data_IF_309100962940
#
_entry.id   IF_309100962940
#
_cell.length_a   1.000
_cell.length_b   1.000
_cell.length_c   1.000
_cell.angle_alpha   90.00
_cell.angle_beta   90.00
_cell.angle_gamma   90.00
#
_symmetry.space_group_name_H-M   'P 1'
#
loop_
_entity.id
_entity.type
_entity.pdbx_description
1 polymer ?
#
# COMPACT_ATOMS: atom_id res chain seq x y z
N UNK A 1 36.30 -20.94 7.19
CA UNK A 1 35.95 -19.38 7.37
C UNK A 1 36.59 -18.69 6.60
N UNK A 2 36.07 -18.36 5.04
CA UNK A 2 36.68 -17.82 3.69
C UNK A 2 35.50 -16.78 3.51
N UNK A 3 36.01 -15.21 3.65
CA UNK A 3 35.31 -13.83 3.07
C UNK A 3 36.01 -13.47 2.62
N UNK A 4 35.58 -13.04 1.46
CA UNK A 4 36.49 -12.30 -0.16
C UNK A 4 35.46 -12.22 -0.85
N UNK A 5 34.84 -11.48 -0.61
CA UNK A 5 33.88 -10.20 -1.95
C UNK A 5 34.09 -11.28 -3.52
N UNK A 6 33.00 -11.57 -3.58
CA UNK A 6 32.74 -11.55 -5.28
C UNK A 6 32.08 -10.29 -5.87
N UNK A 7 32.77 -9.41 -6.09
CA UNK A 7 32.41 -8.18 -6.85
C UNK A 7 32.26 -8.11 -8.61
N UNK A 8 30.77 -8.74 -8.38
CA UNK A 8 30.42 -8.99 -9.88
C UNK A 8 30.80 -7.14 -10.77
N UNK A 9 31.27 -7.51 -11.74
CA UNK A 9 31.77 -6.65 -12.75
C UNK A 9 30.33 -6.23 -13.27
N UNK A 10 29.93 -5.07 -12.99
CA UNK A 10 28.94 -4.69 -13.82
C UNK A 10 29.15 -3.71 -14.83
N UNK A 11 29.09 -4.54 -15.75
CA UNK A 11 29.02 -3.70 -17.14
C UNK A 11 28.76 -2.38 -17.20
N UNK A 12 28.99 -1.55 -17.92
CA UNK A 12 28.64 -0.50 -18.72
C UNK A 12 28.43 0.61 -17.93
N UNK A 13 29.53 1.04 -17.37
CA UNK A 13 29.89 2.54 -16.82
C UNK A 13 29.07 3.40 -17.50
N UNK A 14 28.58 3.38 -18.51
CA UNK A 14 28.31 4.77 -19.80
C UNK A 14 26.42 4.64 -19.31
N UNK A 15 25.85 3.25 -19.10
CA UNK A 15 24.65 3.52 -18.86
C UNK A 15 24.17 4.24 -17.68
N UNK A 16 24.86 3.91 -16.80
CA UNK A 16 24.58 4.26 -15.32
C UNK A 16 24.85 5.53 -15.19
N UNK A 17 25.77 6.42 -15.82
CA UNK A 17 26.45 7.80 -15.80
C UNK A 17 25.24 8.64 -16.39
N UNK A 18 24.73 7.97 -17.74
CA UNK A 18 23.27 8.74 -18.17
C UNK A 18 22.37 8.96 -17.72
N UNK A 19 22.20 7.69 -16.88
CA UNK A 19 20.63 7.39 -16.30
C UNK A 19 20.92 8.94 -14.80
N UNK A 20 21.75 8.93 -14.17
CA UNK A 20 22.40 9.73 -13.20
C UNK A 20 22.23 11.06 -13.49
N UNK A 21 22.04 11.02 -14.96
CA UNK A 21 22.06 12.43 -15.53
C UNK A 21 20.57 12.82 -15.58
N UNK A 22 19.51 11.90 -16.17
CA UNK A 22 18.29 12.19 -16.44
C UNK A 22 16.95 12.46 -14.84
N UNK A 23 17.76 11.77 -14.32
CA UNK A 23 17.56 11.47 -12.48
C UNK A 23 17.62 12.83 -12.00
N UNK A 24 18.90 13.33 -11.97
CA UNK A 24 19.27 14.62 -11.20
C UNK A 24 18.37 15.96 -12.51
N UNK A 25 18.02 15.77 -13.77
CA UNK A 25 17.09 16.52 -14.46
C UNK A 25 15.45 16.51 -14.21
N UNK A 26 14.88 15.31 -13.35
CA UNK A 26 14.00 15.69 -12.52
C UNK A 26 13.71 15.50 -11.68
N UNK A 27 14.85 16.24 -10.60
CA UNK A 27 14.79 16.43 -9.55
C UNK A 27 14.00 15.00 -8.35
N UNK A 28 14.50 14.01 -8.87
CA UNK A 28 14.56 12.57 -8.06
C UNK A 28 15.82 12.54 -7.59
N UNK A 29 15.72 12.32 -6.17
CA UNK A 29 16.64 11.84 -5.40
C UNK A 29 17.17 10.31 -5.63
N UNK A 30 18.31 9.84 -5.50
CA UNK A 30 18.41 8.47 -5.74
C UNK A 30 18.29 7.40 -4.44
N UNK A 31 18.09 8.45 -3.23
CA UNK A 31 17.39 8.46 -1.76
C UNK A 31 15.73 7.72 -2.39
N UNK A 32 15.10 8.58 -3.05
CA UNK A 32 13.78 7.89 -3.34
C UNK A 32 13.39 6.61 -4.02
N UNK A 33 14.55 6.69 -4.88
CA UNK A 33 14.22 5.21 -5.51
C UNK A 33 14.82 3.93 -4.58
N UNK A 34 15.28 4.11 -3.35
CA UNK A 34 15.47 3.35 -2.30
C UNK A 34 14.42 3.97 -0.83
N UNK A 35 13.73 4.09 -1.32
CA UNK A 35 12.36 4.58 -0.53
C UNK A 35 11.36 2.99 -0.40
N UNK A 36 11.81 2.58 0.63
CA UNK A 36 10.58 1.02 1.02
C UNK A 36 9.15 2.38 0.98
N UNK A 37 8.29 2.74 0.07
CA UNK A 37 7.46 3.35 -0.09
C UNK A 37 6.86 2.62 0.90
N UNK A 38 6.26 3.27 2.37
CA UNK A 38 5.72 2.77 2.86
C UNK A 38 4.13 2.34 2.42
N UNK A 39 4.28 1.23 2.43
CA UNK A 39 2.66 0.48 2.09
C UNK A 39 1.56 1.25 3.01
N UNK A 40 0.44 2.00 2.07
CA UNK A 40 -0.53 2.58 2.50
C UNK A 40 -1.39 1.70 3.38
N UNK A 41 -1.74 1.89 4.79
CA UNK A 41 -2.83 0.67 5.12
C UNK A 41 -3.78 0.78 4.15
N UNK A 42 -4.60 -0.30 3.62
CA UNK A 42 -5.48 -0.16 2.80
C UNK A 42 -6.64 0.45 3.27
N UNK A 43 -6.77 0.54 4.77
CA UNK A 43 -7.88 1.09 5.72
C UNK A 43 -7.98 2.35 5.37
N UNK A 44 -7.04 2.94 5.45
CA UNK A 44 -6.84 4.69 5.39
C UNK A 44 -7.57 4.88 4.42
N UNK A 45 -6.87 3.99 3.11
CA UNK A 45 -7.28 3.97 1.40
C UNK A 45 -9.23 4.40 1.84
N UNK A 46 -9.90 3.38 1.64
CA UNK A 46 -10.93 3.25 2.43
C UNK A 46 -11.72 4.03 2.98
N UNK A 47 -10.82 4.85 4.27
CA UNK A 47 -11.44 5.95 4.70
C UNK A 47 -11.32 7.60 3.74
N UNK A 48 -10.11 7.62 2.87
CA UNK A 48 -10.23 8.57 1.77
C UNK A 48 -11.04 8.41 1.21
N UNK A 49 -11.18 6.94 0.47
CA UNK A 49 -12.49 7.17 -0.74
C UNK A 49 -13.93 6.78 -0.15
N UNK A 50 -14.44 6.31 0.89
CA UNK A 50 -15.60 6.25 1.11
C UNK A 50 -15.84 7.68 2.56
N UNK A 51 -15.14 8.02 2.74
CA UNK A 51 -15.70 9.52 3.84
C UNK A 51 -15.33 10.58 3.35
N UNK A 52 -13.96 10.99 2.56
CA UNK A 52 -13.57 11.97 1.85
C UNK A 52 -14.20 11.87 0.51
N UNK A 53 -14.22 11.12 -0.29
CA UNK A 53 -14.87 10.78 -1.55
C UNK A 53 -16.08 10.84 -1.57
N UNK A 54 -16.69 10.24 -0.61
CA UNK A 54 -18.06 9.80 -0.95
C UNK A 54 -19.45 10.53 0.41
N UNK A 55 -18.83 11.35 0.89
CA UNK A 55 -19.34 11.71 2.44
C UNK A 55 -20.26 10.90 3.25
N UNK A 56 -20.05 9.89 2.68
CA UNK A 56 -20.34 8.65 4.04
C UNK A 56 -20.38 9.23 5.49
N UNK A 57 -21.24 8.72 6.27
CA UNK A 57 -21.03 8.27 7.34
C UNK A 57 -20.62 7.09 8.20
N UNK A 58 -19.66 6.94 9.57
CA UNK A 58 -19.04 5.60 10.09
C UNK A 58 -20.52 4.82 10.25
N UNK A 59 -21.60 5.18 10.54
CA UNK A 59 -22.82 4.17 10.60
C UNK A 59 -22.84 3.63 9.68
N UNK A 60 -23.14 4.45 8.32
CA UNK A 60 -23.88 4.29 6.87
C UNK A 60 -22.73 3.04 6.32
N UNK A 61 -21.40 2.46 6.34
CA UNK A 61 -20.39 2.19 6.17
C UNK A 61 -20.60 1.27 6.97
N UNK A 62 -20.58 1.22 7.97
CA UNK A 62 -20.90 -0.11 8.90
C UNK A 62 -21.90 -0.75 8.82
N UNK A 63 -22.84 -0.31 8.72
CA UNK A 63 -24.08 -1.39 8.20
C UNK A 63 -23.91 -1.90 6.81
N UNK A 64 -23.23 -1.30 5.75
CA UNK A 64 -23.53 -1.54 4.16
C UNK A 64 -22.18 -2.80 4.04
N UNK A 65 -21.27 -2.75 4.90
CA UNK A 65 -20.02 -3.65 5.14
C UNK A 65 -20.41 -4.82 6.07
N UNK A 66 -21.83 -4.66 7.25
CA UNK A 66 -22.48 -5.85 8.09
C UNK A 66 -21.71 -5.89 9.11
N UNK A 67 -20.69 -4.90 9.47
CA UNK A 67 -19.47 -4.63 10.94
C UNK A 67 -19.91 -3.67 11.95
N UNK A 68 -19.32 -3.77 13.01
CA UNK A 68 -19.87 -2.79 14.16
C UNK A 68 -18.93 -1.49 13.71
N UNK A 69 -19.88 -0.41 13.75
CA UNK A 69 -18.99 1.00 13.73
C UNK A 69 -17.69 1.46 14.46
N UNK A 70 -17.56 0.68 15.42
CA UNK A 70 -16.02 0.76 16.63
C UNK A 70 -14.90 -0.13 15.67
N UNK A 71 -16.00 -1.10 14.61
CA UNK A 71 -14.52 -2.09 13.70
C UNK A 71 -14.24 -1.16 12.16
N UNK A 72 -15.14 -0.04 11.91
CA UNK A 72 -15.20 0.54 10.76
C UNK A 72 -14.05 1.71 11.14
N UNK A 73 -13.68 2.08 12.08
CA UNK A 73 -13.06 3.28 13.09
C UNK A 73 -11.70 2.27 13.30
N UNK A 74 -11.75 1.52 13.79
CA UNK A 74 -10.89 0.59 13.79
C UNK A 74 -9.98 0.17 12.79
N UNK A 75 -10.81 -0.07 11.44
CA UNK A 75 -9.74 -0.25 10.19
C UNK A 75 -9.76 0.80 9.81
N UNK A 76 -10.10 2.17 9.71
CA UNK A 76 -9.34 3.68 9.28
C UNK A 76 -8.53 3.98 10.66
N UNK A 77 -8.45 3.79 11.30
CA UNK A 77 -7.22 3.78 12.33
C UNK A 77 -5.58 2.92 12.38
N UNK A 78 -6.30 2.00 10.86
CA UNK A 78 -4.92 0.72 10.64
C UNK A 78 -4.65 0.12 11.70
N UNK A 79 -6.07 -0.27 13.00
CA UNK A 79 -5.46 -1.34 14.16
C UNK A 79 -5.94 -2.28 13.70
N UNK A 80 -7.00 -2.74 12.84
CA UNK A 80 -7.19 -4.08 12.26
C UNK A 80 -7.10 -4.28 10.68
N UNK A 81 -6.51 -5.38 10.13
CA UNK A 81 -6.81 -5.76 8.71
C UNK A 81 -8.05 -5.80 8.20
N UNK A 82 -8.00 -5.44 6.49
CA UNK A 82 -9.18 -5.92 5.68
C UNK A 82 -8.99 -7.42 5.58
N UNK A 83 -10.24 -8.22 6.85
CA UNK A 83 -10.31 -9.71 6.20
C UNK A 83 -11.49 -9.93 4.81
N UNK A 84 -10.72 -11.35 4.26
CA UNK A 84 -11.83 -11.94 3.40
C UNK A 84 -13.11 -11.47 3.26
N UNK A 85 -13.90 -11.75 4.37
CA UNK A 85 -15.28 -11.08 4.92
C UNK A 85 -15.79 -9.58 4.49
N UNK A 86 -14.69 -8.76 4.79
CA UNK A 86 -14.73 -7.52 5.03
C UNK A 86 -14.35 -6.83 3.45
N UNK A 87 -13.61 -7.48 3.06
CA UNK A 87 -13.27 -7.44 1.29
C UNK A 87 -14.58 -7.84 0.44
N UNK A 88 -15.41 -8.97 0.60
CA UNK A 88 -16.54 -9.15 -0.26
C UNK A 88 -17.09 -8.17 0.12
N UNK A 89 -17.59 -7.41 1.42
CA UNK A 89 -18.52 -6.78 1.66
C UNK A 89 -18.63 -5.49 1.57
N UNK A 90 -17.17 -5.06 1.46
CA UNK A 90 -17.10 -3.76 0.20
C UNK A 90 -17.24 -4.12 -0.91
N UNK A 91 -16.71 -5.22 -1.93
CA UNK A 91 -17.02 -5.39 -3.44
C UNK A 91 -18.45 -5.14 -3.54
N UNK A 92 -19.41 -5.57 -2.55
CA UNK A 92 -20.53 -5.88 -2.67
C UNK A 92 -21.44 -4.81 -2.49
N UNK A 93 -21.14 -3.53 -1.79
CA UNK A 93 -22.01 -2.72 -1.65
C UNK A 93 -21.42 -1.84 -1.86
N UNK A 94 -20.13 -1.45 -2.58
CA UNK A 94 -19.23 -0.04 -2.88
C UNK A 94 -18.63 -0.55 -4.17
N UNK A 95 -18.90 -1.45 -5.00
CA UNK A 95 -18.35 -1.98 -5.98
C UNK A 95 -16.38 -2.32 -5.96
N UNK A 96 -16.22 -2.83 -7.00
CA UNK A 96 -14.79 -3.10 -6.88
C UNK A 96 -14.83 -4.90 -6.65
N UNK A 97 -13.70 -5.64 -6.61
CA UNK A 97 -13.08 -6.42 -6.57
C UNK A 97 -12.68 -7.35 -5.25
N UNK A 98 -13.36 -7.98 -4.50
CA UNK A 98 -12.39 -8.62 -2.83
C UNK A 98 -11.03 -9.12 -3.45
N UNK A 99 -10.60 -9.69 -4.46
CA UNK A 99 -9.42 -10.04 -4.76
C UNK A 99 -8.85 -8.65 -4.57
N UNK A 100 -9.13 -7.34 -5.10
CA UNK A 100 -8.60 -6.53 -4.71
C UNK A 100 -7.93 -5.97 -3.94
N UNK A 101 -8.97 -5.96 -2.64
CA UNK A 101 -8.41 -5.47 -1.47
C UNK A 101 -7.57 -6.80 -0.52
N UNK A 102 -7.48 -8.09 -0.53
CA UNK A 102 -7.46 -8.83 -0.39
C UNK A 102 -5.36 -8.70 -0.75
N UNK A 103 -5.16 -8.02 -1.93
CA UNK A 103 -4.07 -7.85 -2.87
C UNK A 103 -3.46 -6.49 -1.53
N UNK A 104 -4.29 -5.78 -1.86
CA UNK A 104 -4.01 -4.28 -0.76
C UNK A 104 -3.47 -4.70 0.27
N UNK A 105 -4.30 -5.82 1.28
CA UNK A 105 -3.90 -5.86 2.19
C UNK A 105 -2.33 -7.05 2.72
N UNK A 106 -2.29 -8.00 1.65
CA UNK A 106 -1.46 -8.72 1.38
C UNK A 106 -0.14 -7.96 1.46
N UNK A 107 -0.18 -6.93 0.45
CA UNK A 107 1.21 -6.40 -0.11
C UNK A 107 1.77 -5.13 1.05
N UNK A 108 0.53 -4.59 2.17
CA UNK A 108 1.07 -3.59 2.99
C UNK A 108 1.64 -5.05 3.88
N UNK A 109 1.00 -5.92 4.59
CA UNK A 109 2.05 -7.04 5.23
C UNK A 109 2.51 -7.30 5.14
N UNK A 110 3.18 -7.91 3.53
CA UNK A 110 4.97 -7.85 3.25
C UNK A 110 5.42 -6.73 3.56
N UNK A 111 5.20 -6.00 3.60
CA UNK A 111 6.45 -4.39 3.61
C UNK A 111 6.10 -3.81 4.76
N UNK A 112 5.25 -4.40 6.01
CA UNK A 112 5.56 -4.01 6.99
C UNK A 112 6.19 -5.15 8.09
N UNK A 113 6.65 -5.87 7.48
CA UNK A 113 6.81 -7.51 8.18
C UNK A 113 8.56 -7.53 7.24
N UNK A 114 9.39 -6.50 6.79
CA UNK A 114 10.43 -6.25 6.33
C UNK A 114 11.43 -5.07 7.02
#
# INVERSE_FOLDING_TARGET
MLIRDNNRNFGNINLIKSFRFVLKKLKIDMTDLNRKMKAVHPGKILRKELIDGRNLSIEQIAEAIKIAPQAVENLFKELIPISSEIAINIASSYGGNADHFMRLQKSYDSSNNA
#
